data_IF_122292697096
#
_entry.id   IF_122292697096
#
_cell.length_a   1.000
_cell.length_b   1.000
_cell.length_c   1.000
_cell.angle_alpha   90.00
_cell.angle_beta   90.00
_cell.angle_gamma   90.00
#
_symmetry.space_group_name_H-M   'P 1'
#
loop_
_entity.id
_entity.type
_entity.pdbx_description
1 polymer ?
#
# COMPACT_ATOMS: atom_id res chain seq x y z
N UNK A 1 -20.74 -16.08 -18.64
CA UNK A 1 -20.10 -16.67 -17.59
C UNK A 1 -18.67 -15.62 -17.39
N UNK A 2 -18.73 -14.88 -16.06
CA UNK A 2 -17.42 -14.37 -15.75
C UNK A 2 -16.77 -15.38 -15.71
N UNK A 3 -15.46 -15.26 -16.42
CA UNK A 3 -14.48 -16.17 -16.44
C UNK A 3 -13.46 -16.51 -15.30
N UNK A 4 -13.01 -17.53 -15.03
CA UNK A 4 -12.26 -17.83 -13.91
C UNK A 4 -11.17 -16.51 -13.74
N UNK A 5 -10.84 -16.21 -15.10
CA UNK A 5 -9.66 -15.53 -14.84
C UNK A 5 -10.35 -13.41 -14.68
N UNK A 6 -11.14 -13.37 -14.97
CA UNK A 6 -11.79 -12.28 -14.53
C UNK A 6 -11.69 -12.18 -12.84
N UNK A 7 -12.41 -13.23 -12.24
CA UNK A 7 -12.27 -13.32 -10.71
C UNK A 7 -11.24 -12.84 -9.95
N UNK A 8 -10.13 -13.72 -10.50
CA UNK A 8 -8.98 -13.63 -9.98
C UNK A 8 -8.14 -12.57 -10.29
N UNK A 9 -8.45 -11.92 -11.44
CA UNK A 9 -7.94 -10.18 -11.63
C UNK A 9 -8.50 -9.05 -10.85
N UNK A 10 -9.82 -9.71 -10.77
CA UNK A 10 -10.61 -8.80 -10.06
C UNK A 10 -10.10 -8.83 -8.34
N UNK A 11 -9.85 -9.78 -7.91
CA UNK A 11 -9.43 -10.92 -6.65
C UNK A 11 -8.13 -10.10 -6.28
N UNK A 12 -6.94 -10.38 -7.25
CA UNK A 12 -5.60 -9.38 -7.15
C UNK A 12 -5.70 -7.96 -7.33
N UNK A 13 -6.55 -7.15 -8.06
CA UNK A 13 -6.37 -5.96 -8.25
C UNK A 13 -6.84 -5.27 -6.86
N UNK A 14 -8.05 -6.26 -6.08
CA UNK A 14 -8.44 -5.90 -4.99
C UNK A 14 -8.05 -5.30 -3.71
N UNK A 15 -7.18 -7.09 -3.47
CA UNK A 15 -5.91 -7.28 -2.51
C UNK A 15 -5.01 -6.11 -2.28
N UNK A 16 -4.42 -5.89 -3.94
CA UNK A 16 -3.51 -4.92 -3.70
C UNK A 16 -3.82 -3.90 -3.39
N UNK A 17 -5.09 -2.99 -4.15
CA UNK A 17 -5.63 -1.98 -3.78
C UNK A 17 -5.46 -1.37 -2.44
N UNK A 18 -6.43 -2.90 -1.72
CA UNK A 18 -6.62 -2.49 -0.47
C UNK A 18 -5.38 -2.91 0.44
N UNK A 19 -4.49 -3.39 -0.02
CA UNK A 19 -2.56 -3.30 0.69
C UNK A 19 -2.12 -1.99 0.77
N UNK A 20 -2.54 -1.09 -0.88
CA UNK A 20 -1.50 -0.02 -0.36
C UNK A 20 -3.11 1.11 -0.28
N UNK A 21 -4.32 0.75 0.23
CA UNK A 21 -5.10 1.59 0.89
C UNK A 21 -4.77 1.52 2.66
N UNK A 22 -4.41 0.19 2.89
CA UNK A 22 -4.15 0.05 4.46
C UNK A 22 -2.33 0.98 4.64
N UNK A 23 -1.73 0.69 3.68
CA UNK A 23 -0.04 1.13 4.13
C UNK A 23 -0.29 2.80 3.77
N UNK A 24 -1.47 2.96 3.17
CA UNK A 24 -1.07 4.99 3.16
C UNK A 24 -2.83 5.16 4.28
N UNK A 25 -3.16 4.70 4.92
CA UNK A 25 -3.86 5.13 6.26
C UNK A 25 -2.88 4.87 7.20
N UNK A 26 -2.46 3.79 7.21
CA UNK A 26 -1.50 3.44 8.25
C UNK A 26 -0.13 4.49 8.27
N UNK A 27 0.03 4.81 7.60
CA UNK A 27 1.21 5.83 7.24
C UNK A 27 0.52 7.58 7.69
N UNK A 28 -0.89 7.53 7.01
CA UNK A 28 -1.42 8.69 7.84
C UNK A 28 -1.28 9.01 9.59
N UNK A 29 -1.88 7.41 9.89
CA UNK A 29 -1.87 7.80 11.34
C UNK A 29 -0.70 7.43 11.88
N UNK A 30 0.06 6.94 11.66
CA UNK A 30 1.56 6.98 12.45
C UNK A 30 2.29 8.12 12.21
N UNK A 31 1.66 9.27 11.25
CA UNK A 31 2.40 10.34 11.24
C UNK A 31 1.53 11.35 12.13
N UNK A 32 0.36 11.12 11.69
CA UNK A 32 -0.48 12.14 12.84
C UNK A 32 -0.62 11.86 14.01
N UNK A 33 -0.21 10.19 14.85
CA UNK A 33 0.45 10.14 16.14
C UNK A 33 1.53 10.82 16.03
N UNK A 34 2.83 10.95 15.66
CA UNK A 34 4.05 11.29 15.58
C UNK A 34 4.23 13.15 15.61
N UNK A 35 3.11 13.69 14.95
CA UNK A 35 3.02 15.14 14.34
C UNK A 35 2.42 15.97 16.08
N UNK A 36 1.37 15.08 16.69
CA UNK A 36 0.62 15.09 18.02
C UNK A 36 1.81 15.04 18.98
N UNK A 37 2.18 14.03 19.10
CA UNK A 37 3.51 13.62 19.91
C UNK A 37 4.54 14.60 20.28
N UNK A 38 5.48 15.00 19.06
CA UNK A 38 6.52 15.41 18.95
C UNK A 38 6.23 16.90 18.49
N UNK A 39 5.07 17.34 18.20
CA UNK A 39 4.92 18.78 17.83
C UNK A 39 5.85 18.77 16.34
N UNK A 40 5.92 18.33 16.10
CA UNK A 40 6.66 17.70 14.44
C UNK A 40 5.77 18.18 13.25
N UNK A 41 5.75 19.46 12.69
CA UNK A 41 5.20 19.62 11.48
C UNK A 41 5.48 18.71 10.32
N UNK A 42 4.36 18.85 9.37
CA UNK A 42 4.75 17.76 7.94
C UNK A 42 4.58 16.18 8.32
N UNK A 43 4.77 15.92 9.43
CA UNK A 43 5.10 14.51 10.11
C UNK A 43 3.46 13.51 9.09
N UNK A 44 2.71 13.80 9.48
CA UNK A 44 1.28 13.52 8.76
C UNK A 44 1.77 13.38 6.79
N UNK A 45 2.01 13.88 6.14
CA UNK A 45 2.26 14.17 5.06
C UNK A 45 3.40 13.47 4.35
N UNK A 46 4.31 13.21 5.32
CA UNK A 46 5.78 12.18 5.11
C UNK A 46 5.46 10.77 5.47
N UNK A 47 4.30 10.69 6.79
CA UNK A 47 3.79 9.47 7.07
C UNK A 47 2.59 8.60 5.56
N UNK A 48 2.28 9.50 5.20
CA UNK A 48 1.13 9.10 3.95
C UNK A 48 2.33 9.24 2.65
N UNK A 49 3.39 9.68 2.73
CA UNK A 49 4.19 9.30 1.54
C UNK A 49 4.83 8.40 1.48
N UNK A 50 5.38 7.71 3.03
CA UNK A 50 6.04 6.26 3.61
C UNK A 50 5.44 5.61 3.19
N UNK A 51 4.30 5.46 3.76
CA UNK A 51 3.07 4.28 3.20
C UNK A 51 2.79 4.42 1.45
N UNK A 52 2.76 5.26 1.17
CA UNK A 52 2.40 5.14 -0.31
C UNK A 52 3.78 4.03 -0.71
N UNK A 53 5.18 4.77 -0.73
CA UNK A 53 6.25 4.32 -1.24
C UNK A 53 6.57 2.84 -0.73
N UNK A 54 6.41 2.27 0.31
CA UNK A 54 6.16 0.86 1.16
C UNK A 54 5.02 0.10 0.05
N UNK A 55 4.09 0.68 -0.06
CA UNK A 55 2.50 -0.06 -0.48
C UNK A 55 2.93 -0.59 -1.99
N UNK A 56 3.46 0.93 -2.71
CA UNK A 56 4.19 0.16 -4.07
C UNK A 56 5.39 -0.92 -4.32
N UNK A 57 5.91 -0.31 -3.55
CA UNK A 57 7.31 -1.46 -2.85
C UNK A 57 7.24 -2.74 -2.96
N UNK A 58 6.37 -2.77 -1.68
CA UNK A 58 5.71 -4.17 -1.59
C UNK A 58 4.94 -5.15 -3.17
N UNK A 59 4.03 -3.99 -3.77
CA UNK A 59 3.03 -4.72 -5.50
C UNK A 59 4.37 -4.75 -6.33
N UNK A 60 5.47 -4.00 -6.10
CA UNK A 60 6.23 -4.30 -7.07
C UNK A 60 7.05 -5.44 -7.04
N UNK A 61 8.03 -5.52 -5.54
CA UNK A 61 8.82 -6.79 -4.81
C UNK A 61 7.91 -8.28 -5.23
N UNK A 62 5.89 -7.93 -5.14
CA UNK A 62 5.42 -9.11 -5.53
C UNK A 62 5.28 -9.68 -7.09
N UNK A 63 5.44 -8.36 -7.56
CA UNK A 63 4.68 -8.50 -9.05
C UNK A 63 6.73 -9.37 -9.52
N UNK A 64 7.72 -8.96 -9.12
CA UNK A 64 8.91 -9.16 -9.59
C UNK A 64 9.26 -10.39 -9.01
N UNK A 65 8.60 -10.63 -7.89
CA UNK A 65 8.87 -11.98 -7.37
C UNK A 65 7.82 -13.19 -8.64
N UNK A 66 6.95 -12.60 -8.71
CA UNK A 66 5.60 -13.27 -9.42
C UNK A 66 6.51 -13.53 -11.18
N UNK A 67 6.91 -13.06 -11.23
CA UNK A 67 7.42 -12.84 -12.73
C UNK A 67 9.17 -13.78 -12.87
N UNK A 68 9.44 -13.98 -11.81
CA UNK A 68 11.12 -14.54 -12.22
C UNK A 68 10.58 -16.38 -11.47
N UNK A 69 9.71 -16.58 -10.76
CA UNK A 69 9.09 -17.67 -10.99
C UNK A 69 8.52 -18.57 -12.25
N UNK A 70 8.81 -17.92 -13.20
CA UNK A 70 8.26 -18.36 -14.75
C UNK A 70 9.10 -18.83 -15.72
#
# INVERSE_FOLDING_TARGET
>A
MADKKTWRDLALYGSLSLNLGFMVVGGYFLGNLIEKNYRLHNMTATGVLVGLFLGLYEMFAIAYRAGRKK
#
